data_IF_380633733782
#
_entry.id   IF_380633733782
#
_cell.length_a   1.000
_cell.length_b   1.000
_cell.length_c   1.000
_cell.angle_alpha   90.00
_cell.angle_beta   90.00
_cell.angle_gamma   90.00
#
_symmetry.space_group_name_H-M   'P 1'
#
loop_
_entity.id
_entity.type
_entity.pdbx_description
1 polymer ?
#
# COMPACT_ATOMS: atom_id res chain seq x y z
N UNK A 1 -51.75 11.85 -69.41
CA UNK A 1 -52.70 10.56 -68.93
C UNK A 1 -51.32 9.25 -70.33
N UNK A 2 -51.13 7.96 -69.19
CA UNK A 2 -52.03 7.54 -68.43
C UNK A 2 -50.29 6.06 -68.07
N UNK A 3 -50.25 5.78 -67.25
CA UNK A 3 -50.01 4.57 -66.75
C UNK A 3 -49.21 3.18 -67.44
N UNK A 4 -47.90 2.61 -67.52
CA UNK A 4 -47.43 1.58 -66.10
C UNK A 4 -47.08 0.37 -66.83
N UNK A 5 -46.59 -0.07 -65.21
CA UNK A 5 -45.71 -1.39 -65.41
C UNK A 5 -43.75 -0.93 -64.92
N UNK A 6 -43.45 -1.82 -63.78
CA UNK A 6 -43.82 -2.49 -62.73
C UNK A 6 -42.86 -2.62 -61.27
N UNK A 7 -43.10 -2.80 -60.31
CA UNK A 7 -42.28 -2.55 -59.63
C UNK A 7 -41.36 -3.88 -59.32
N UNK A 8 -39.98 -3.21 -59.13
CA UNK A 8 -38.75 -4.22 -58.36
C UNK A 8 -38.82 -3.66 -56.81
N UNK A 9 -39.08 -4.73 -56.07
CA UNK A 9 -39.27 -4.42 -54.37
C UNK A 9 -37.66 -4.40 -54.31
N UNK A 10 -36.87 -3.35 -53.46
CA UNK A 10 -36.27 -3.36 -52.92
C UNK A 10 -36.68 -3.96 -51.31
N UNK A 11 -35.68 -4.92 -51.13
CA UNK A 11 -35.56 -5.77 -49.52
C UNK A 11 -34.81 -4.33 -49.26
N UNK A 12 -35.61 -4.04 -48.06
CA UNK A 12 -34.96 -3.48 -46.90
C UNK A 12 -34.18 -4.31 -46.41
N UNK A 13 -32.91 -3.88 -46.03
CA UNK A 13 -32.06 -3.85 -45.46
C UNK A 13 -32.66 -3.15 -44.10
N UNK A 14 -32.89 -3.81 -43.28
CA UNK A 14 -33.58 -2.84 -41.99
C UNK A 14 -31.72 -2.95 -41.26
N UNK A 15 -31.38 -1.80 -41.38
CA UNK A 15 -30.39 -1.10 -40.41
C UNK A 15 -31.07 -1.19 -39.02
N UNK A 16 -30.64 -2.18 -38.33
CA UNK A 16 -30.99 -2.34 -37.00
C UNK A 16 -30.59 -1.17 -36.16
N UNK A 17 -31.01 -0.41 -35.69
CA UNK A 17 -30.87 1.09 -34.84
C UNK A 17 -30.35 0.82 -34.04
N UNK A 18 -29.13 0.74 -33.28
CA UNK A 18 -28.93 -0.09 -31.85
C UNK A 18 -30.44 0.40 -30.65
N UNK A 19 -30.73 -0.75 -30.12
CA UNK A 19 -31.58 -0.15 -29.15
C UNK A 19 -30.79 0.37 -28.22
N UNK A 20 -30.79 1.98 -27.44
CA UNK A 20 -30.50 2.25 -26.87
C UNK A 20 -31.38 2.41 -25.47
N UNK A 21 -30.52 1.36 -24.17
CA UNK A 21 -31.49 0.98 -23.22
C UNK A 21 -30.50 1.77 -21.84
N UNK A 22 -31.43 1.95 -20.96
CA UNK A 22 -30.93 2.92 -19.72
C UNK A 22 -30.99 1.46 -18.53
N UNK A 23 -30.23 1.28 -17.69
CA UNK A 23 -29.59 -0.18 -16.86
C UNK A 23 -29.29 0.49 -15.52
N UNK A 24 -29.94 -0.51 -14.28
CA UNK A 24 -28.96 -0.08 -13.34
C UNK A 24 -27.44 -0.80 -13.34
N UNK A 25 -26.37 -0.74 -12.84
CA UNK A 25 -25.64 -1.72 -12.54
C UNK A 25 -25.67 -3.20 -11.96
N UNK A 26 -26.50 -2.69 -11.10
CA UNK A 26 -27.04 -4.49 -10.53
C UNK A 26 -27.94 -5.50 -11.59
N UNK A 27 -28.05 -4.64 -12.65
CA UNK A 27 -29.31 -5.30 -13.45
C UNK A 27 -28.03 -6.14 -14.13
N UNK A 28 -27.05 -5.21 -14.89
CA UNK A 28 -25.77 -6.10 -15.61
C UNK A 28 -25.31 -8.06 -15.41
N UNK A 29 -25.27 -8.52 -13.83
CA UNK A 29 -24.81 -9.63 -14.23
C UNK A 29 -26.60 -10.35 -14.38
N UNK A 30 -27.41 -9.98 -14.12
CA UNK A 30 -28.58 -10.56 -14.88
C UNK A 30 -28.64 -10.68 -16.13
N UNK A 31 -28.44 -9.67 -16.57
CA UNK A 31 -28.52 -9.31 -18.18
C UNK A 31 -27.72 -10.58 -18.79
N UNK A 32 -26.16 -10.66 -18.46
CA UNK A 32 -25.18 -11.65 -18.53
C UNK A 32 -25.73 -12.53 -18.97
N UNK A 33 -26.16 -12.99 -17.41
CA UNK A 33 -26.91 -14.74 -17.60
C UNK A 33 -27.84 -14.95 -18.43
N UNK A 34 -28.37 -13.98 -18.74
CA UNK A 34 -29.99 -14.32 -19.51
C UNK A 34 -29.55 -14.43 -20.86
N UNK A 35 -28.05 -13.47 -21.57
CA UNK A 35 -28.15 -13.65 -22.56
C UNK A 35 -27.23 -14.77 -22.97
N UNK A 36 -26.40 -15.36 -21.80
CA UNK A 36 -25.21 -16.12 -22.30
C UNK A 36 -26.57 -17.54 -22.35
N UNK A 37 -27.60 -18.05 -21.29
CA UNK A 37 -27.83 -18.84 -21.47
C UNK A 37 -28.95 -19.03 -22.80
N UNK A 38 -29.52 -17.73 -23.62
CA UNK A 38 -30.02 -17.97 -24.49
C UNK A 38 -29.13 -18.13 -26.02
N UNK A 39 -27.99 -18.01 -25.48
CA UNK A 39 -26.79 -18.11 -26.73
C UNK A 39 -26.44 -19.51 -26.82
N UNK A 40 -26.60 -19.68 -25.29
CA UNK A 40 -25.86 -21.92 -25.15
C UNK A 40 -27.09 -22.34 -25.74
N UNK A 41 -28.44 -22.34 -25.44
CA UNK A 41 -29.28 -23.09 -26.18
C UNK A 41 -29.49 -22.66 -27.29
N UNK A 42 -29.20 -21.93 -28.48
CA UNK A 42 -29.42 -21.33 -29.54
C UNK A 42 -28.03 -22.42 -29.81
N UNK A 43 -26.77 -22.08 -29.89
CA UNK A 43 -25.90 -22.93 -30.60
C UNK A 43 -25.97 -24.24 -30.18
N UNK A 44 -26.27 -25.20 -29.14
CA UNK A 44 -26.53 -26.46 -28.88
C UNK A 44 -27.83 -27.05 -29.95
N UNK A 45 -28.50 -25.94 -29.86
CA UNK A 45 -29.22 -26.58 -30.75
C UNK A 45 -28.81 -26.59 -32.58
N UNK A 46 -28.55 -25.17 -33.12
CA UNK A 46 -27.59 -25.11 -34.47
C UNK A 46 -26.63 -26.59 -34.53
N UNK A 47 -25.84 -26.81 -33.22
CA UNK A 47 -24.75 -28.09 -33.52
C UNK A 47 -25.95 -29.19 -33.77
N UNK A 48 -26.86 -29.21 -33.36
CA UNK A 48 -28.09 -30.57 -33.03
C UNK A 48 -28.33 -30.55 -34.38
N UNK A 49 -28.80 -29.67 -35.05
CA UNK A 49 -29.42 -29.95 -36.56
C UNK A 49 -28.49 -30.30 -37.82
N UNK A 50 -27.14 -29.59 -37.76
CA UNK A 50 -25.93 -29.73 -37.87
C UNK A 50 -25.20 -31.36 -38.45
N UNK A 51 -25.76 -31.81 -36.76
CA UNK A 51 -25.09 -33.21 -36.76
C UNK A 51 -26.26 -34.02 -37.26
N UNK A 52 -27.87 -33.87 -37.29
CA UNK A 52 -29.06 -34.57 -37.38
C UNK A 52 -28.88 -34.43 -39.10
N UNK A 53 -28.03 -33.63 -39.46
CA UNK A 53 -27.57 -33.49 -41.37
C UNK A 53 -26.64 -34.17 -41.77
N UNK A 54 -25.48 -34.54 -40.48
CA UNK A 54 -24.55 -35.09 -40.63
C UNK A 54 -24.48 -36.39 -40.99
N UNK A 55 -25.14 -37.09 -39.67
CA UNK A 55 -25.54 -38.52 -39.54
C UNK A 55 -25.63 -39.21 -40.60
N UNK A 56 -27.19 -38.90 -41.48
CA UNK A 56 -27.26 -39.81 -42.87
C UNK A 56 -26.40 -39.84 -43.79
N UNK A 57 -24.82 -38.84 -43.59
CA UNK A 57 -23.77 -38.66 -44.77
C UNK A 57 -22.88 -39.97 -44.23
N UNK A 58 -22.91 -40.36 -43.00
CA UNK A 58 -21.96 -41.26 -42.19
C UNK A 58 -22.92 -42.52 -42.45
N UNK A 59 -24.07 -42.86 -42.80
CA UNK A 59 -25.02 -43.69 -43.19
C UNK A 59 -24.62 -44.11 -44.00
N UNK A 60 -24.57 -42.86 -45.63
CA UNK A 60 -24.29 -43.20 -46.77
C UNK A 60 -22.54 -43.79 -46.96
N UNK A 61 -21.87 -43.45 -46.27
CA UNK A 61 -20.45 -43.94 -46.23
C UNK A 61 -20.28 -45.51 -45.93
N UNK A 62 -21.37 -45.89 -44.91
CA UNK A 62 -21.76 -47.33 -44.56
C UNK A 62 -22.30 -47.63 -45.47
N UNK A 63 -23.01 -47.26 -46.17
CA UNK A 63 -23.68 -48.33 -47.26
C UNK A 63 -22.82 -48.62 -48.68
N UNK A 64 -21.82 -47.42 -48.62
CA UNK A 64 -20.88 -47.24 -50.27
C UNK A 64 -20.02 -48.35 -49.94
N UNK A 65 -19.63 -48.59 -48.58
CA UNK A 65 -17.89 -49.23 -47.97
C UNK A 65 -18.85 -51.45 -48.06
N UNK A 66 -20.23 -51.22 -47.24
CA UNK A 66 -20.78 -52.05 -47.81
C UNK A 66 -20.99 -53.02 -48.99
N UNK A 67 -21.53 -52.14 -49.93
CA UNK A 67 -21.90 -52.48 -51.88
C UNK A 67 -20.00 -52.43 -51.83
N UNK A 68 -19.23 -51.80 -52.12
CA UNK A 68 -17.72 -52.20 -52.71
C UNK A 68 -17.41 -53.48 -52.03
N UNK A 69 -17.35 -54.04 -50.75
CA UNK A 69 -17.66 -55.20 -50.53
C UNK A 69 -18.20 -56.66 -51.21
N UNK A 70 -19.16 -56.14 -51.88
CA UNK A 70 -19.98 -57.21 -52.99
C UNK A 70 -19.34 -56.90 -54.28
N UNK A 71 -19.30 -55.56 -54.58
CA UNK A 71 -18.56 -55.71 -55.86
C UNK A 71 -17.63 -55.99 -55.98
N UNK A 72 -17.76 -57.28 -57.36
CA UNK A 72 -16.32 -58.19 -57.90
C UNK A 72 -15.89 -57.01 -58.93
N UNK A 73 -14.67 -57.12 -58.54
CA UNK A 73 -13.80 -55.78 -59.67
C UNK A 73 -13.80 -56.85 -60.85
N UNK A 74 -13.99 -55.95 -61.57
CA UNK A 74 -13.55 -56.66 -62.97
C UNK A 74 -12.49 -56.17 -63.82
N UNK A 75 -11.48 -57.01 -62.95
CA UNK A 75 -9.83 -57.43 -62.88
C UNK A 75 -9.09 -57.68 -64.23
N UNK A 76 -10.37 -58.59 -64.50
CA UNK A 76 -9.78 -59.34 -65.65
C UNK A 76 -8.79 -58.94 -66.93
N UNK A 77 -8.76 -57.57 -67.00
CA UNK A 77 -7.91 -56.43 -67.97
C UNK A 77 -7.08 -55.84 -67.43
N UNK A 78 -6.68 -56.10 -65.89
CA UNK A 78 -5.45 -55.73 -65.39
C UNK A 78 -4.38 -56.45 -64.99
N UNK A 79 -3.09 -56.09 -65.25
CA UNK A 79 -2.19 -56.72 -65.02
C UNK A 79 -1.89 -57.09 -63.60
N UNK A 80 -1.36 -58.76 -63.56
CA UNK A 80 -0.98 -59.48 -62.29
C UNK A 80 -0.89 -58.62 -60.89
N UNK A 81 0.50 -57.62 -61.17
CA UNK A 81 0.92 -57.12 -59.99
C UNK A 81 0.15 -55.89 -59.28
N UNK A 82 -0.36 -55.33 -60.62
CA UNK A 82 -1.54 -54.04 -60.26
C UNK A 82 -2.63 -54.35 -59.57
N UNK A 83 -3.60 -55.81 -59.92
CA UNK A 83 -4.20 -56.68 -59.27
C UNK A 83 -4.32 -56.58 -57.59
N UNK A 84 -3.17 -57.38 -57.08
CA UNK A 84 -2.84 -57.38 -55.69
C UNK A 84 -3.10 -55.93 -55.04
N UNK A 85 -2.39 -54.61 -55.79
CA UNK A 85 -2.18 -53.41 -55.26
C UNK A 85 -3.28 -53.15 -55.08
N UNK A 86 -4.34 -53.27 -55.91
CA UNK A 86 -6.14 -52.90 -56.06
C UNK A 86 -7.07 -53.22 -55.06
N UNK A 87 -6.55 -54.94 -55.01
CA UNK A 87 -7.25 -55.50 -53.72
C UNK A 87 -7.07 -55.37 -52.35
N UNK A 88 -5.82 -54.76 -52.92
CA UNK A 88 -5.39 -53.88 -51.18
C UNK A 88 -5.61 -52.88 -50.77
N UNK A 89 -5.81 -51.53 -51.96
CA UNK A 89 -6.03 -50.81 -51.63
C UNK A 89 -7.93 -50.78 -51.34
N UNK A 90 -8.58 -51.53 -52.03
CA UNK A 90 -9.86 -51.92 -51.87
C UNK A 90 -10.25 -52.48 -50.68
N UNK A 91 -9.51 -53.05 -49.77
CA UNK A 91 -9.91 -53.58 -48.22
C UNK A 91 -9.19 -52.46 -47.56
N UNK A 92 -8.42 -52.20 -47.90
CA UNK A 92 -8.11 -50.95 -46.88
C UNK A 92 -9.06 -49.94 -46.27
N UNK A 93 -9.74 -49.58 -47.95
CA UNK A 93 -11.29 -48.42 -47.92
C UNK A 93 -12.23 -48.78 -47.17
N UNK A 94 -12.26 -50.29 -47.57
CA UNK A 94 -13.77 -51.14 -46.84
C UNK A 94 -13.64 -51.20 -45.44
N UNK A 95 -12.10 -51.40 -44.79
CA UNK A 95 -11.80 -51.76 -43.08
C UNK A 95 -12.13 -50.21 -42.55
N UNK A 96 -11.67 -48.99 -42.81
CA UNK A 96 -11.71 -48.14 -42.43
C UNK A 96 -13.57 -47.46 -42.44
N UNK A 97 -13.75 -47.64 -43.69
CA UNK A 97 -14.80 -46.76 -43.70
C UNK A 97 -16.05 -47.58 -42.66
N UNK A 98 -16.08 -48.72 -42.55
CA UNK A 98 -16.65 -50.07 -41.73
C UNK A 98 -16.06 -49.94 -40.12
N UNK A 99 -15.24 -49.04 -39.53
CA UNK A 99 -14.32 -49.19 -38.40
C UNK A 99 -15.13 -48.24 -37.81
N UNK A 100 -14.72 -46.74 -38.74
CA UNK A 100 -14.07 -45.67 -38.39
C UNK A 100 -15.81 -44.60 -38.55
N UNK A 101 -16.31 -44.91 -39.88
CA UNK A 101 -17.69 -44.51 -39.92
C UNK A 101 -18.82 -44.88 -38.76
N UNK A 102 -19.03 -44.39 -37.76
CA UNK A 102 -19.76 -44.27 -36.54
C UNK A 102 -20.85 -43.72 -36.82
N UNK A 103 -22.12 -43.79 -35.78
CA UNK A 103 -22.65 -42.90 -35.64
C UNK A 103 -22.09 -41.79 -34.60
N UNK A 104 -22.71 -40.39 -34.46
CA UNK A 104 -22.37 -39.14 -34.04
C UNK A 104 -23.02 -39.81 -32.08
N UNK A 105 -22.62 -39.06 -31.31
CA UNK A 105 -23.38 -38.51 -30.24
C UNK A 105 -24.09 -37.76 -30.39
N UNK A 106 -25.43 -38.00 -29.83
CA UNK A 106 -26.56 -36.97 -29.14
C UNK A 106 -25.92 -35.76 -28.33
N UNK A 107 -26.81 -34.25 -28.87
CA UNK A 107 -26.30 -33.47 -28.29
C UNK A 107 -27.25 -32.76 -27.37
N UNK A 108 -27.21 -32.92 -25.92
CA UNK A 108 -27.65 -32.48 -24.73
C UNK A 108 -26.89 -31.41 -23.97
N UNK A 109 -25.56 -31.32 -23.73
CA UNK A 109 -24.60 -30.58 -23.48
C UNK A 109 -23.57 -29.94 -24.22
N UNK A 110 -22.92 -28.64 -24.00
CA UNK A 110 -21.58 -28.25 -24.47
C UNK A 110 -20.72 -29.23 -24.99
N UNK A 111 -20.43 -30.28 -23.67
CA UNK A 111 -19.59 -31.33 -23.58
C UNK A 111 -19.58 -32.14 -24.41
N UNK A 112 -20.70 -32.28 -24.88
CA UNK A 112 -21.38 -33.47 -26.02
C UNK A 112 -21.06 -32.58 -27.66
N UNK A 113 -21.34 -31.50 -27.30
CA UNK A 113 -21.14 -30.59 -28.67
C UNK A 113 -19.52 -30.44 -29.02
N UNK A 114 -18.36 -30.45 -27.80
CA UNK A 114 -17.07 -30.76 -28.05
C UNK A 114 -16.66 -32.11 -28.18
N UNK A 115 -17.21 -32.89 -27.73
CA UNK A 115 -17.03 -34.66 -28.11
C UNK A 115 -17.56 -34.96 -29.78
N UNK A 116 -18.92 -34.58 -30.09
CA UNK A 116 -19.44 -34.41 -31.50
C UNK A 116 -18.17 -34.05 -32.21
N UNK A 117 -17.58 -32.41 -31.79
CA UNK A 117 -16.55 -31.67 -33.02
C UNK A 117 -15.76 -32.79 -32.87
N UNK A 118 -14.69 -33.25 -32.29
CA UNK A 118 -13.54 -34.28 -31.93
C UNK A 118 -13.86 -35.74 -32.90
N UNK A 119 -15.03 -36.25 -32.22
CA UNK A 119 -15.05 -37.66 -33.34
C UNK A 119 -15.25 -37.12 -34.97
N UNK A 120 -15.89 -36.30 -35.18
CA UNK A 120 -16.32 -36.27 -36.31
C UNK A 120 -14.82 -35.34 -37.11
N UNK A 121 -14.17 -34.65 -36.65
CA UNK A 121 -12.86 -34.33 -36.71
C UNK A 121 -11.26 -35.73 -37.07
N UNK A 122 -12.17 -36.67 -36.14
CA UNK A 122 -11.29 -37.97 -36.20
C UNK A 122 -11.45 -39.07 -37.49
N UNK A 123 -13.04 -39.01 -37.57
CA UNK A 123 -13.56 -39.83 -38.72
C UNK A 123 -13.31 -39.20 -40.00
N UNK A 124 -12.99 -37.67 -40.42
CA UNK A 124 -13.13 -37.31 -41.47
C UNK A 124 -11.66 -37.14 -41.76
N UNK A 125 -10.35 -37.15 -40.71
CA UNK A 125 -9.06 -37.46 -41.01
C UNK A 125 -8.88 -38.96 -41.50
N UNK A 126 -9.29 -40.02 -40.69
CA UNK A 126 -8.93 -41.22 -41.09
C UNK A 126 -9.61 -41.87 -42.18
N UNK A 127 -10.97 -41.93 -42.57
CA UNK A 127 -11.25 -41.63 -43.52
C UNK A 127 -10.82 -40.82 -45.20
N UNK A 128 -10.51 -39.52 -45.01
CA UNK A 128 -9.81 -38.88 -45.71
C UNK A 128 -8.42 -39.02 -46.26
N UNK A 129 -7.18 -39.58 -44.96
CA UNK A 129 -6.60 -39.96 -45.22
C UNK A 129 -6.08 -40.92 -45.94
N UNK A 130 -7.00 -42.27 -45.86
CA UNK A 130 -7.06 -43.50 -46.48
C UNK A 130 -7.43 -43.35 -47.65
N UNK A 131 -8.87 -42.54 -48.05
CA UNK A 131 -9.23 -42.30 -49.40
C UNK A 131 -8.12 -41.31 -50.35
N UNK A 132 -7.60 -40.62 -50.00
CA UNK A 132 -6.36 -39.72 -50.09
C UNK A 132 -5.38 -40.87 -50.90
N UNK A 133 -4.98 -41.39 -50.07
CA UNK A 133 -3.68 -42.37 -50.21
C UNK A 133 -4.17 -43.58 -50.98
N UNK A 134 -5.39 -43.75 -51.28
CA UNK A 134 -6.03 -44.59 -52.46
C UNK A 134 -6.52 -44.00 -53.30
N UNK A 135 -6.45 -43.05 -53.84
CA UNK A 135 -7.15 -42.54 -54.96
C UNK A 135 -6.92 -42.94 -56.14
N UNK A 136 -5.60 -43.40 -56.56
CA UNK A 136 -5.64 -43.97 -57.88
C UNK A 136 -6.40 -45.43 -57.89
N UNK A 137 -6.27 -46.39 -57.09
CA UNK A 137 -6.58 -47.28 -56.83
C UNK A 137 -7.99 -47.38 -56.89
N UNK A 138 -8.94 -45.92 -56.22
CA UNK A 138 -10.56 -46.10 -56.46
C UNK A 138 -10.69 -45.68 -57.48
N UNK A 139 -10.17 -44.88 -57.98
CA UNK A 139 -10.69 -44.57 -59.82
C UNK A 139 -10.57 -45.68 -60.76
N UNK A 140 -9.63 -46.69 -60.10
CA UNK A 140 -9.67 -47.82 -60.97
C UNK A 140 -10.17 -49.17 -60.46
N UNK A 141 -10.88 -49.25 -59.44
CA UNK A 141 -11.81 -49.93 -59.00
C UNK A 141 -13.20 -49.48 -58.29
N UNK A 142 -13.84 -48.37 -57.96
CA UNK A 142 -14.84 -47.70 -57.55
C UNK A 142 -15.00 -46.40 -58.65
N UNK A 143 -14.46 -46.20 -59.57
CA UNK A 143 -14.89 -44.97 -60.20
C UNK A 143 -16.11 -44.49 -60.23
N UNK A 144 -17.51 -45.01 -60.09
CA UNK A 144 -18.77 -44.70 -59.81
C UNK A 144 -19.14 -44.37 -58.15
N UNK A 145 -17.90 -44.48 -57.44
CA UNK A 145 -18.78 -44.13 -56.25
C UNK A 145 -17.26 -43.22 -55.51
N UNK A 146 -16.41 -43.10 -56.56
CA UNK A 146 -15.12 -41.67 -56.02
C UNK A 146 -15.96 -40.51 -56.36
N UNK A 147 -16.78 -40.03 -57.03
CA UNK A 147 -17.51 -38.77 -56.99
C UNK A 147 -18.17 -38.72 -55.60
N UNK A 148 -18.79 -39.86 -55.08
CA UNK A 148 -19.90 -40.34 -54.53
C UNK A 148 -18.89 -39.65 -53.02
N UNK A 149 -18.04 -40.40 -53.15
CA UNK A 149 -17.58 -40.60 -51.52
C UNK A 149 -16.81 -38.91 -51.20
N UNK A 150 -16.52 -38.48 -52.46
CA UNK A 150 -15.66 -37.02 -52.23
C UNK A 150 -16.90 -35.84 -52.18
N UNK A 151 -18.23 -36.23 -52.84
CA UNK A 151 -19.14 -35.05 -52.16
C UNK A 151 -19.45 -35.24 -50.79
N UNK A 152 -19.80 -36.44 -50.29
CA UNK A 152 -20.09 -36.86 -48.45
C UNK A 152 -18.93 -36.32 -47.45
N UNK A 153 -17.26 -36.57 -47.83
CA UNK A 153 -16.14 -35.62 -47.40
C UNK A 153 -16.37 -34.29 -47.25
N UNK A 154 -16.88 -33.98 -48.53
CA UNK A 154 -16.85 -32.33 -48.46
C UNK A 154 -17.81 -31.66 -47.85
N UNK A 155 -19.17 -32.05 -47.57
CA UNK A 155 -20.23 -31.74 -47.31
C UNK A 155 -20.24 -32.02 -45.42
N UNK A 156 -19.08 -33.06 -45.36
CA UNK A 156 -19.23 -33.08 -43.81
C UNK A 156 -18.35 -32.80 -43.16
N UNK A 157 -16.75 -32.08 -44.10
CA UNK A 157 -16.19 -31.27 -43.55
C UNK A 157 -17.03 -29.78 -43.16
N UNK A 158 -17.83 -29.66 -44.10
CA UNK A 158 -18.41 -28.36 -44.18
C UNK A 158 -19.06 -28.17 -42.81
N UNK A 159 -19.63 -29.20 -42.51
CA UNK A 159 -20.36 -28.79 -41.02
C UNK A 159 -19.78 -29.20 -40.15
N UNK A 160 -18.40 -30.19 -40.08
CA UNK A 160 -17.80 -29.92 -38.98
C UNK A 160 -16.91 -28.35 -38.84
N UNK A 161 -16.78 -27.92 -40.01
CA UNK A 161 -16.07 -26.24 -39.55
C UNK A 161 -16.95 -25.30 -39.67
N UNK A 162 -18.60 -25.47 -39.68
CA UNK A 162 -19.82 -25.07 -39.46
C UNK A 162 -19.92 -24.88 -37.65
N UNK A 163 -19.59 -26.19 -36.99
CA UNK A 163 -19.33 -26.82 -35.42
C UNK A 163 -18.72 -26.36 -34.82
N UNK A 164 -17.38 -26.36 -35.52
CA UNK A 164 -15.89 -25.57 -35.08
C UNK A 164 -16.36 -24.23 -34.55
N UNK A 165 -16.74 -23.65 -35.61
CA UNK A 165 -16.77 -21.91 -35.61
C UNK A 165 -17.79 -21.54 -34.49
N UNK A 166 -18.94 -22.14 -34.63
CA UNK A 166 -20.05 -22.46 -33.27
C UNK A 166 -18.99 -22.52 -32.04
N UNK A 167 -18.62 -23.26 -31.52
CA UNK A 167 -17.80 -23.77 -30.26
C UNK A 167 -17.16 -22.29 -30.07
N UNK A 168 -16.20 -22.11 -31.38
CA UNK A 168 -15.31 -20.92 -30.80
C UNK A 168 -16.07 -19.51 -30.68
N UNK A 169 -16.77 -19.46 -31.14
CA UNK A 169 -18.19 -18.09 -31.06
C UNK A 169 -18.78 -18.24 -29.52
N UNK A 170 -19.07 -19.85 -28.86
CA UNK A 170 -19.54 -20.22 -27.44
C UNK A 170 -18.22 -19.29 -26.50
N UNK A 171 -17.44 -19.85 -26.89
CA UNK A 171 -16.22 -19.79 -25.95
C UNK A 171 -15.77 -18.02 -25.58
N UNK A 172 -15.52 -17.73 -27.15
CA UNK A 172 -15.63 -16.33 -27.16
C UNK A 172 -16.75 -15.59 -26.29
N UNK A 173 -17.48 -15.73 -26.59
CA UNK A 173 -18.93 -15.47 -25.66
C UNK A 173 -18.61 -15.06 -24.33
N UNK A 174 -18.35 -16.55 -23.81
CA UNK A 174 -17.70 -17.03 -22.16
C UNK A 174 -17.16 -16.29 -21.86
N UNK A 175 -15.77 -16.26 -22.24
CA UNK A 175 -14.59 -15.08 -22.16
C UNK A 175 -15.10 -14.06 -21.56
N UNK A 176 -16.22 -13.73 -23.07
CA UNK A 176 -16.52 -11.66 -22.61
C UNK A 176 -16.96 -11.50 -21.37
N UNK A 177 -17.78 -12.64 -21.46
CA UNK A 177 -19.05 -12.44 -20.11
C UNK A 177 -18.28 -12.23 -18.97
N UNK A 178 -17.12 -13.57 -18.97
CA UNK A 178 -16.24 -13.39 -17.61
C UNK A 178 -15.80 -11.94 -17.46
N UNK A 179 -15.25 -11.87 -18.21
CA UNK A 179 -14.29 -10.51 -18.35
C UNK A 179 -15.12 -9.11 -17.82
N UNK A 180 -16.75 -9.10 -17.65
CA UNK A 180 -17.59 -8.03 -17.55
C UNK A 180 -18.16 -8.02 -16.27
N UNK A 181 -18.17 -9.78 -15.52
CA UNK A 181 -18.38 -9.90 -14.43
C UNK A 181 -17.29 -9.68 -13.41
N UNK A 182 -16.11 -10.06 -13.67
CA UNK A 182 -14.89 -9.18 -13.09
C UNK A 182 -14.37 -7.57 -12.95
N UNK A 183 -14.90 -7.10 -13.97
CA UNK A 183 -15.02 -5.90 -14.11
C UNK A 183 -16.26 -5.16 -12.41
N UNK A 184 -17.50 -6.16 -12.90
CA UNK A 184 -18.56 -5.67 -12.12
C UNK A 184 -18.28 -5.79 -10.58
N UNK A 185 -17.27 -7.20 -10.39
CA UNK A 185 -16.48 -7.08 -8.89
C UNK A 185 -15.80 -6.24 -8.68
N UNK A 186 -15.16 -5.30 -9.29
CA UNK A 186 -13.72 -4.63 -9.28
C UNK A 186 -14.46 -3.66 -8.86
N UNK A 187 -15.70 -3.47 -9.03
CA UNK A 187 -16.51 -1.86 -8.46
C UNK A 187 -16.83 -2.37 -7.60
N UNK A 188 -17.34 -3.62 -6.91
CA UNK A 188 -18.03 -3.83 -5.46
C UNK A 188 -16.92 -3.30 -4.79
N UNK A 189 -15.53 -4.22 -4.69
CA UNK A 189 -14.58 -3.84 -4.23
C UNK A 189 -13.99 -3.03 -3.65
N UNK A 190 -13.78 -2.07 -5.06
CA UNK A 190 -13.71 -0.61 -4.98
C UNK A 190 -14.98 -0.07 -3.91
N UNK A 191 -16.36 -0.44 -3.89
CA UNK A 191 -17.33 0.27 -2.85
C UNK A 191 -17.38 -0.11 -1.82
N UNK A 192 -17.05 -1.20 -1.65
CA UNK A 192 -16.38 -1.86 -0.12
C UNK A 192 -15.50 -1.04 0.31
N UNK A 193 -14.20 -0.78 -0.19
CA UNK A 193 -12.99 0.17 0.23
C UNK A 193 -13.16 1.31 0.61
N UNK A 194 -14.42 1.92 -0.11
CA UNK A 194 -14.73 3.39 -0.07
C UNK A 194 -15.61 3.35 1.63
N UNK A 195 -16.74 2.84 1.83
CA UNK A 195 -17.33 2.54 2.88
C UNK A 195 -16.43 2.23 3.98
N UNK A 196 -15.37 1.84 3.78
CA UNK A 196 -14.26 1.03 5.00
C UNK A 196 -13.94 2.77 5.51
N UNK A 197 -13.33 3.10 4.27
CA UNK A 197 -12.27 4.47 4.66
C UNK A 197 -13.75 5.49 5.20
N UNK A 198 -14.63 5.89 4.54
CA UNK A 198 -15.95 6.93 5.47
C UNK A 198 -16.40 6.94 6.90
N UNK A 199 -16.16 5.52 6.98
CA UNK A 199 -16.39 5.04 8.22
C UNK A 199 -15.03 4.96 9.48
N UNK A 200 -13.61 5.38 8.88
CA UNK A 200 -13.02 5.34 9.58
C UNK A 200 -12.95 6.40 9.48
N UNK A 201 -13.05 7.59 8.74
CA UNK A 201 -13.46 8.76 8.64
C UNK A 201 -13.86 9.51 10.00
N UNK A 202 -15.36 8.84 9.89
CA UNK A 202 -15.86 9.20 10.83
C UNK A 202 -15.09 8.95 12.71
N UNK A 203 -15.01 7.77 12.53
CA UNK A 203 -14.18 7.45 13.73
C UNK A 203 -12.81 8.57 14.19
N UNK A 204 -12.31 8.83 13.19
CA UNK A 204 -11.41 10.22 13.03
C UNK A 204 -11.84 11.23 13.76
N UNK A 205 -12.88 11.70 13.36
CA UNK A 205 -13.28 12.72 13.33
C UNK A 205 -14.00 12.64 14.82
N UNK A 206 -14.95 11.98 15.68
CA UNK A 206 -15.26 11.68 16.86
C UNK A 206 -13.48 11.73 17.53
N UNK A 207 -12.45 11.32 17.33
CA UNK A 207 -11.31 11.26 18.28
C UNK A 207 -10.90 12.88 18.24
N UNK A 208 -11.05 13.09 16.88
CA UNK A 208 -10.49 14.91 16.74
C UNK A 208 -11.45 15.71 17.53
N UNK A 209 -12.67 15.57 17.40
CA UNK A 209 -13.62 16.52 18.40
C UNK A 209 -13.53 15.92 20.33
N UNK A 210 -13.01 14.57 20.18
CA UNK A 210 -12.72 14.70 21.65
C UNK A 210 -11.09 14.68 22.44
N UNK A 211 -10.31 15.20 21.21
CA UNK A 211 -9.14 16.00 21.21
C UNK A 211 -8.89 16.99 21.17
N UNK A 212 -10.25 17.87 21.00
CA UNK A 212 -10.66 19.43 21.26
C UNK A 212 -11.29 19.90 22.51
N UNK A 213 -11.96 19.00 23.04
CA UNK A 213 -12.30 18.53 24.19
C UNK A 213 -11.22 18.65 25.43
N UNK A 214 -10.86 18.05 25.27
CA UNK A 214 -9.14 17.84 26.03
C UNK A 214 -8.12 19.19 26.19
N UNK A 215 -7.70 19.40 24.50
CA UNK A 215 -6.88 20.49 24.88
C UNK A 215 -7.51 21.60 24.86
N UNK A 216 -8.52 22.35 25.19
CA UNK A 216 -9.62 23.18 25.94
C UNK A 216 -9.52 23.05 27.32
N UNK A 217 -9.51 21.82 28.04
CA UNK A 217 -9.72 21.55 29.08
C UNK A 217 -8.27 21.95 29.79
N UNK A 218 -6.86 21.63 29.18
CA UNK A 218 -5.45 21.78 29.32
C UNK A 218 -5.25 23.34 29.54
N UNK A 219 -5.70 23.71 28.32
CA UNK A 219 -5.32 25.10 28.00
C UNK A 219 -6.29 26.16 29.14
N UNK A 220 -7.52 25.83 30.09
CA UNK A 220 -7.99 26.27 31.09
C UNK A 220 -6.82 26.06 32.39
N UNK A 221 -6.74 25.01 32.39
CA UNK A 221 -6.29 24.64 33.36
C UNK A 221 -4.67 25.21 33.81
N UNK A 222 -4.00 25.52 32.67
CA UNK A 222 -2.77 26.08 32.20
C UNK A 222 -3.02 27.46 32.95
N UNK A 223 -3.68 28.03 32.15
CA UNK A 223 -4.36 29.59 32.35
C UNK A 223 -4.72 29.81 34.01
N UNK A 224 -4.89 29.06 34.51
CA UNK A 224 -5.82 29.41 36.41
C UNK A 224 -4.21 28.81 36.88
N UNK A 225 -3.68 28.15 36.48
CA UNK A 225 -2.21 28.14 37.26
C UNK A 225 -1.30 29.26 36.92
N UNK A 226 -1.02 29.78 35.52
CA UNK A 226 -0.56 30.63 35.76
C UNK A 226 -0.87 32.20 36.06
N UNK A 227 -2.44 32.15 36.60
CA UNK A 227 -3.24 33.46 37.05
C UNK A 227 -3.29 33.58 38.43
N UNK A 228 -2.54 32.39 39.17
CA UNK A 228 -2.23 31.89 40.62
C UNK A 228 -1.36 33.01 40.95
N UNK A 229 -1.50 33.14 42.84
CA UNK A 229 -0.65 34.40 43.16
C UNK A 229 0.85 33.32 44.01
N UNK A 230 0.44 31.91 44.22
CA UNK A 230 1.55 31.30 43.70
C UNK A 230 2.61 31.50 42.56
N UNK A 231 2.44 31.01 41.28
CA UNK A 231 3.19 31.40 40.30
C UNK A 231 3.09 32.72 40.29
N UNK A 232 2.70 33.54 40.49
CA UNK A 232 3.12 35.39 40.41
C UNK A 232 4.42 35.09 41.18
N UNK A 233 4.63 34.57 42.35
CA UNK A 233 5.53 34.64 43.34
C UNK A 233 6.57 33.68 42.81
N UNK A 234 6.59 32.85 42.27
CA UNK A 234 7.31 32.23 41.91
C UNK A 234 8.82 32.67 40.49
N UNK A 235 7.64 33.90 39.73
CA UNK A 235 8.40 34.03 39.07
C UNK A 235 8.91 35.60 39.64
N UNK A 236 8.58 35.98 40.74
CA UNK A 236 9.12 37.32 41.36
C UNK A 236 10.80 36.61 42.01
N UNK A 237 10.48 35.74 42.54
CA UNK A 237 11.28 35.04 42.81
C UNK A 237 12.59 34.85 41.93
N UNK A 238 12.27 33.82 40.74
CA UNK A 238 12.74 34.13 39.79
C UNK A 238 14.04 35.37 39.13
N UNK A 239 13.25 36.35 39.49
CA UNK A 239 13.28 37.50 39.13
C UNK A 239 14.22 37.65 39.52
N UNK A 240 14.34 37.56 41.35
CA UNK A 240 15.32 38.51 42.11
C UNK A 240 16.81 37.43 42.25
N UNK A 241 16.42 36.15 41.95
CA UNK A 241 17.84 35.29 41.65
C UNK A 241 18.49 35.57 40.53
N UNK A 242 17.92 36.34 39.46
CA UNK A 242 18.52 36.97 38.28
C UNK A 242 19.22 38.19 39.10
N UNK A 243 19.00 38.85 39.38
CA UNK A 243 19.43 40.06 39.90
C UNK A 243 20.67 39.88 40.82
N UNK A 244 20.73 38.21 41.46
CA UNK A 244 21.44 38.00 42.55
C UNK A 244 23.07 37.56 41.60
N UNK A 245 22.97 37.35 40.72
CA UNK A 245 24.22 37.06 39.52
C UNK A 245 24.97 38.36 39.83
N UNK A 246 24.54 39.86 39.97
CA UNK A 246 24.93 41.23 39.88
C UNK A 246 25.15 41.09 41.30
N UNK A 247 24.82 40.61 42.33
CA UNK A 247 25.32 41.02 43.61
C UNK A 247 26.44 39.78 43.86
N UNK A 248 26.77 38.86 43.27
CA UNK A 248 27.57 38.02 43.42
C UNK A 248 28.51 38.21 42.74
N UNK A 249 29.13 38.94 41.90
CA UNK A 249 30.17 39.36 41.37
C UNK A 249 30.38 40.69 41.48
N UNK A 250 29.52 41.35 42.62
CA UNK A 250 30.28 42.52 43.19
C UNK A 250 31.44 42.20 44.64
N UNK A 251 30.14 40.89 45.04
CA UNK A 251 31.05 40.58 46.29
C UNK A 251 32.60 39.80 46.09
N UNK A 252 32.11 39.08 45.07
CA UNK A 252 33.69 38.36 44.28
C UNK A 252 34.83 39.12 44.31
N UNK A 253 34.61 40.46 43.17
CA UNK A 253 34.84 40.98 43.08
C UNK A 253 36.18 42.36 44.34
N UNK A 254 35.50 42.66 45.18
CA UNK A 254 36.13 43.23 46.57
C UNK A 254 37.19 42.29 47.33
N UNK A 255 36.32 40.69 47.55
CA UNK A 255 37.42 39.83 48.09
C UNK A 255 38.62 39.82 46.91
N UNK A 256 38.19 39.40 46.05
CA UNK A 256 39.57 38.95 45.02
C UNK A 256 40.64 40.18 44.63
N UNK A 257 39.79 41.27 44.98
CA UNK A 257 40.87 42.97 44.85
C UNK A 257 41.76 42.42 46.23
N UNK A 258 41.20 42.15 47.11
CA UNK A 258 42.10 42.06 48.82
C UNK A 258 43.28 40.86 48.71
N UNK A 259 42.38 39.49 48.34
CA UNK A 259 43.25 38.25 48.58
C UNK A 259 44.13 38.68 47.12
N UNK A 260 44.33 39.33 46.24
CA UNK A 260 45.48 39.55 45.09
C UNK A 260 46.31 39.97 45.66
N UNK A 261 46.44 40.76 46.83
CA UNK A 261 47.25 41.07 47.58
C UNK A 261 48.46 40.54 48.04
N UNK A 262 47.97 39.08 48.76
CA UNK A 262 48.44 38.54 49.66
C UNK A 262 48.49 37.43 49.00
N UNK A 263 48.14 37.14 47.64
CA UNK A 263 48.24 35.99 46.60
C UNK A 263 49.97 35.21 46.20
N UNK A 264 50.86 35.83 46.13
CA UNK A 264 52.30 35.57 46.05
C UNK A 264 52.90 34.93 47.50
N UNK A 265 52.67 35.36 48.83
CA UNK A 265 52.88 35.17 49.82
C UNK A 265 51.91 33.83 50.16
N UNK A 266 50.90 33.47 49.97
CA UNK A 266 50.27 32.34 49.79
C UNK A 266 50.74 31.03 48.89
N UNK A 267 50.81 31.54 47.54
CA UNK A 267 51.34 30.50 46.52
C UNK A 267 52.66 29.89 46.81
N UNK A 268 53.75 31.22 47.48
CA UNK A 268 54.95 30.28 48.23
C UNK A 268 54.54 29.21 49.30
N UNK A 269 53.75 29.87 50.31
CA UNK A 269 53.45 29.13 51.48
C UNK A 269 52.52 27.55 50.72
N UNK A 270 52.50 27.44 49.98
CA UNK A 270 51.47 26.40 49.10
C UNK A 270 52.75 25.34 48.87
N UNK A 271 53.78 26.01 48.13
CA UNK A 271 54.54 25.52 47.27
C UNK A 271 55.46 24.47 48.30
N UNK A 272 56.20 25.46 49.66
CA UNK A 272 57.01 25.01 50.76
C UNK A 272 56.49 24.42 51.93
N UNK A 273 55.48 24.58 52.27
CA UNK A 273 54.58 24.08 53.30
C UNK A 273 54.68 22.73 53.64
N UNK A 274 54.65 21.43 54.57
CA UNK A 274 53.85 20.46 54.72
C UNK A 274 52.46 20.08 54.77
N UNK A 275 51.56 20.82 54.41
CA UNK A 275 50.08 20.66 54.26
C UNK A 275 49.65 19.71 53.85
N UNK A 276 48.28 18.97 55.12
CA UNK A 276 48.16 17.76 54.80
C UNK A 276 47.19 17.99 53.36
N UNK A 277 46.26 16.81 52.99
CA UNK A 277 45.54 17.07 51.83
C UNK A 277 44.37 18.14 51.98
N UNK A 278 43.18 18.18 53.02
CA UNK A 278 42.42 19.12 53.38
C UNK A 278 43.15 20.65 53.67
N UNK A 279 44.29 20.83 54.16
CA UNK A 279 44.80 22.26 54.34
C UNK A 279 45.01 22.86 53.12
N UNK A 280 45.85 21.92 52.15
CA UNK A 280 46.06 21.91 50.54
C UNK A 280 45.41 22.84 49.83
N UNK A 281 44.33 21.99 49.96
CA UNK A 281 43.14 21.71 49.11
C UNK A 281 42.83 22.90 49.47
N UNK A 282 42.13 23.40 50.35
CA UNK A 282 41.74 24.86 50.94
C UNK A 282 42.62 26.00 50.27
N UNK A 283 44.36 26.05 50.58
CA UNK A 283 44.45 26.96 50.51
C UNK A 283 44.94 27.44 49.06
N UNK A 284 44.86 26.14 47.90
CA UNK A 284 44.89 26.37 46.31
C UNK A 284 43.61 27.19 46.16
N UNK A 285 42.35 26.31 46.35
CA UNK A 285 40.93 27.41 46.58
C UNK A 285 41.20 29.03 46.99
N UNK A 286 41.72 29.03 48.09
CA UNK A 286 41.90 30.54 48.71
C UNK A 286 42.76 31.01 47.36
N UNK A 287 43.56 30.89 47.02
CA UNK A 287 44.33 31.39 45.94
C UNK A 287 43.45 31.26 44.50
N UNK A 288 42.77 30.68 44.26
CA UNK A 288 41.69 30.91 42.88
C UNK A 288 40.62 31.09 42.73
N UNK A 289 39.93 30.98 43.95
CA UNK A 289 38.57 31.82 44.18
C UNK A 289 38.58 31.41 45.51
N UNK A 290 38.59 32.97 45.98
CA UNK A 290 38.57 33.00 47.59
C UNK A 290 36.95 33.29 47.88
N UNK A 291 36.46 33.58 47.47
CA UNK A 291 34.85 33.18 47.52
C UNK A 291 34.34 32.43 47.60
N UNK A 292 34.56 31.25 47.00
CA UNK A 292 34.04 29.92 47.18
C UNK A 292 34.67 29.08 48.55
N UNK A 293 35.35 29.58 49.18
CA UNK A 293 36.30 28.99 50.35
C UNK A 293 35.63 30.05 51.99
N UNK A 294 35.23 31.44 51.58
CA UNK A 294 35.07 32.32 52.19
C UNK A 294 33.66 32.16 53.28
N UNK A 295 33.89 30.60 53.77
CA UNK A 295 32.53 30.20 54.83
C UNK A 295 32.75 30.09 56.29
N UNK A 296 31.99 30.32 57.16
CA UNK A 296 32.20 30.18 58.79
C UNK A 296 32.66 29.25 59.23
N UNK A 297 32.60 28.03 58.38
CA UNK A 297 33.48 26.34 59.02
C UNK A 297 35.13 26.40 58.14
N UNK A 298 35.10 27.33 57.75
CA UNK A 298 36.56 27.55 57.09
C UNK A 298 37.32 28.36 57.99
N UNK A 299 36.64 29.33 58.62
CA UNK A 299 37.36 30.31 59.17
C UNK A 299 38.67 30.22 59.84
N UNK A 300 38.81 29.52 60.66
CA UNK A 300 39.85 28.74 61.92
C UNK A 300 41.08 28.14 60.92
N UNK A 301 40.73 27.82 59.94
CA UNK A 301 41.40 27.00 58.76
C UNK A 301 42.15 28.59 58.11
N UNK A 302 41.58 28.90 57.95
CA UNK A 302 42.19 30.13 56.77
C UNK A 302 42.63 31.41 57.67
N UNK A 303 42.25 31.53 58.78
CA UNK A 303 43.04 32.09 60.18
C UNK A 303 44.88 31.68 60.23
N UNK A 304 44.58 29.97 60.61
CA UNK A 304 46.05 29.15 60.78
C UNK A 304 46.51 29.42 59.15
N UNK A 305 46.38 29.58 58.35
CA UNK A 305 46.79 29.86 56.48
C UNK A 305 47.90 30.75 57.12
N UNK A 306 46.79 32.28 56.93
CA UNK A 306 47.05 32.80 57.36
C UNK A 306 48.70 33.97 58.56
N UNK A 307 48.49 33.48 59.46
CA UNK A 307 49.45 33.58 60.62
C UNK A 307 50.68 32.20 60.11
N UNK A 308 50.43 31.44 59.79
CA UNK A 308 51.46 30.59 59.14
C UNK A 308 52.33 30.92 57.63
N UNK A 309 51.62 32.02 57.05
CA UNK A 309 52.14 32.70 56.22
C UNK A 309 53.39 34.10 56.88
N UNK A 310 52.35 34.47 57.06
CA UNK A 310 53.14 35.27 58.34
C UNK A 310 54.43 34.73 59.01
N UNK A 311 54.54 34.33 60.05
CA UNK A 311 55.62 33.03 60.65
C UNK A 311 56.22 32.84 59.31
N UNK A 312 56.36 32.16 58.37
CA UNK A 312 56.66 32.16 57.13
C UNK A 312 57.56 32.99 56.49
N UNK A 313 56.90 34.33 56.66
CA UNK A 313 57.84 35.86 55.92
C UNK A 313 58.77 36.01 57.26
N UNK A 314 58.55 36.19 58.74
CA UNK A 314 59.28 36.01 59.63
C UNK A 314 60.79 35.22 59.72
N UNK A 315 60.40 34.25 59.30
CA UNK A 315 61.71 33.18 59.65
C UNK A 315 62.03 33.22 58.17
N UNK A 316 61.97 34.08 57.29
CA UNK A 316 63.01 34.12 56.18
C UNK A 316 62.59 32.55 55.02
N UNK A 317 61.63 31.55 55.67
CA UNK A 317 61.65 30.75 54.75
C UNK A 317 59.70 31.01 53.44
N UNK A 318 59.67 32.17 53.63
CA UNK A 318 58.85 32.78 52.34
C UNK A 318 59.18 33.91 51.93
N UNK A 319 60.35 33.93 50.81
CA UNK A 319 60.77 35.36 50.39
C UNK A 319 59.50 35.77 49.69
N UNK A 320 59.52 37.51 50.04
CA UNK A 320 58.62 38.46 49.59
C UNK A 320 59.80 39.89 49.07
N UNK A 321 58.97 40.74 48.30
CA UNK A 321 59.80 41.94 48.04
C UNK A 321 59.92 42.80 48.97
N UNK A 322 58.75 42.97 49.52
CA UNK A 322 58.61 44.07 50.68
C UNK A 322 58.00 43.49 52.11
N UNK A 323 58.86 43.11 53.20
CA UNK A 323 58.80 42.40 54.25
C UNK A 323 57.35 43.12 54.85
N UNK A 324 57.06 44.34 55.32
CA UNK A 324 56.90 45.52 55.74
C UNK A 324 54.98 45.48 55.29
N UNK A 325 55.28 45.91 53.80
CA UNK A 325 54.02 45.68 52.96
C UNK A 325 53.55 44.53 52.93
N UNK A 326 54.41 43.10 53.21
CA UNK A 326 53.52 42.10 52.96
C UNK A 326 52.94 41.85 54.12
N UNK A 327 53.53 42.06 55.40
CA UNK A 327 52.59 42.31 57.02
C UNK A 327 50.97 42.84 57.13
N UNK A 328 51.34 44.33 56.25
CA UNK A 328 50.35 44.94 56.41
C UNK A 328 49.36 44.38 55.35
N UNK A 329 49.27 43.78 54.31
CA UNK A 329 48.42 43.48 53.26
C UNK A 329 47.65 41.89 54.55
N UNK A 330 48.56 41.51 54.47
CA UNK A 330 48.30 40.38 55.39
C UNK A 330 46.98 40.64 56.85
N UNK A 331 47.38 41.83 57.66
CA UNK A 331 47.18 42.05 58.51
C UNK A 331 45.47 42.72 58.33
N UNK A 332 45.69 43.47 57.02
CA UNK A 332 44.84 43.94 56.62
C UNK A 332 43.46 43.00 56.01
N UNK A 333 44.26 41.87 55.49
CA UNK A 333 42.90 40.41 55.12
C UNK A 333 42.46 40.35 56.34
N UNK A 334 43.10 39.64 57.12
CA UNK A 334 42.66 38.79 58.78
C UNK A 334 41.72 39.48 59.34
N UNK A 335 41.92 41.56 58.95
CA UNK A 335 40.86 42.29 59.79
C UNK A 335 39.89 42.39 59.08
N UNK A 336 39.69 41.87 57.32
CA UNK A 336 38.27 42.03 57.01
C UNK A 336 37.84 40.82 56.74
N UNK A 337 38.45 39.77 57.29
CA UNK A 337 38.16 38.46 56.89
C UNK A 337 37.23 37.63 57.57
N UNK A 338 36.77 37.93 58.61
CA UNK A 338 35.09 37.95 59.30
C UNK A 338 34.34 38.50 58.58
N UNK A 339 34.43 40.13 57.93
CA UNK A 339 33.44 40.65 56.93
C UNK A 339 33.17 40.09 56.07
N UNK A 340 34.21 39.54 55.01
CA UNK A 340 33.99 38.70 53.75
C UNK A 340 33.19 37.58 54.15
N UNK A 341 33.57 36.58 54.97
CA UNK A 341 33.28 35.19 55.61
C UNK A 341 31.47 35.59 55.78
N UNK A 342 31.08 37.00 56.79
CA UNK A 342 29.30 37.14 57.03
C UNK A 342 29.11 37.31 55.51
N UNK A 343 29.84 38.52 54.60
CA UNK A 343 28.89 38.49 53.45
C UNK A 343 28.53 37.15 52.63
N UNK A 344 30.02 36.45 51.99
CA UNK A 344 29.56 35.23 51.60
C UNK A 344 28.42 34.71 51.97
N UNK A 345 28.58 34.24 53.50
CA UNK A 345 27.77 32.61 54.11
C UNK A 345 26.11 33.79 54.08
N UNK A 346 26.11 35.15 54.61
CA UNK A 346 24.77 35.74 53.90
C UNK A 346 24.30 35.65 52.49
N UNK A 347 25.29 35.71 51.99
CA UNK A 347 25.19 35.34 49.96
C UNK A 347 24.78 34.33 49.75
N UNK A 348 24.97 33.48 49.93
CA UNK A 348 25.04 31.71 49.74
C UNK A 348 23.81 31.30 50.58
N UNK A 349 23.52 31.43 51.95
CA UNK A 349 21.80 31.37 52.91
C UNK A 349 21.08 31.70 51.88
N UNK A 350 21.00 33.40 51.67
CA UNK A 350 19.55 33.98 51.05
C UNK A 350 19.71 33.12 49.67
N UNK A 351 20.39 33.14 48.55
CA UNK A 351 20.78 32.79 47.36
C UNK A 351 19.35 31.45 48.03
N UNK A 352 20.54 30.42 49.10
CA UNK A 352 19.60 28.91 49.11
C UNK A 352 18.34 29.20 49.62
N UNK A 353 17.86 30.33 50.31
CA UNK A 353 16.31 30.10 50.73
C UNK A 353 15.59 30.57 49.44
N UNK A 354 15.97 31.35 48.58
CA UNK A 354 15.06 31.82 47.26
C UNK A 354 14.83 30.19 46.71
N UNK A 355 15.83 29.58 46.55
CA UNK A 355 16.25 28.50 45.55
C UNK A 355 14.65 27.45 46.00
N UNK A 356 14.59 26.87 47.67
CA UNK A 356 14.67 26.09 48.22
C UNK A 356 12.61 26.70 48.27
N UNK A 357 12.56 27.83 48.25
CA UNK A 357 11.31 28.71 47.97
C UNK A 357 10.47 28.25 46.73
N UNK A 358 11.52 28.53 45.64
CA UNK A 358 11.06 28.68 44.14
C UNK A 358 11.27 26.84 44.41
N UNK A 359 11.11 25.86 44.52
CA UNK A 359 10.89 24.46 44.19
C UNK A 359 9.72 24.35 45.11
N UNK A 360 9.45 25.01 46.34
CA UNK A 360 8.22 24.87 46.61
C UNK A 360 7.36 25.14 46.51
N UNK A 361 7.13 25.96 45.57
CA UNK A 361 6.43 26.87 44.23
C UNK A 361 6.19 26.10 42.76
N UNK A 362 7.21 25.30 42.52
CA UNK A 362 7.37 24.74 41.16
C UNK A 362 6.25 23.24 41.11
N UNK A 363 5.60 23.98 40.06
CA UNK A 363 4.20 23.42 39.49
C UNK A 363 5.09 22.12 38.72
N UNK A 364 5.24 20.81 39.23
CA UNK A 364 5.13 19.80 38.27
C UNK A 364 3.91 19.64 37.39
N UNK A 365 2.61 19.51 37.91
CA UNK A 365 1.21 20.06 36.98
C UNK A 365 1.31 21.21 36.07
N UNK A 366 2.19 21.67 36.13
CA UNK A 366 2.27 22.76 35.00
C UNK A 366 2.63 22.15 33.64
N UNK A 367 4.29 21.88 34.33
CA UNK A 367 4.85 20.98 33.36
C UNK A 367 4.24 20.00 32.52
N UNK A 368 3.62 18.83 33.01
CA UNK A 368 2.59 17.82 32.85
C UNK A 368 2.08 17.98 32.18
N UNK A 369 1.14 18.94 32.30
CA UNK A 369 -0.19 19.73 31.19
C UNK A 369 0.83 20.22 30.26
N UNK A 370 1.33 21.22 30.28
CA UNK A 370 1.91 21.71 29.05
C UNK A 370 2.19 20.48 28.08
N UNK A 371 3.12 19.49 28.59
CA UNK A 371 3.14 18.59 27.91
C UNK A 371 1.95 17.66 27.16
N UNK A 372 1.25 17.83 27.77
CA UNK A 372 0.32 16.83 27.49
C UNK A 372 -1.13 17.47 26.08
N UNK A 373 -0.61 18.90 26.55
CA UNK A 373 -0.98 19.49 25.71
C UNK A 373 -0.81 19.66 24.35
N UNK A 374 0.93 19.47 24.38
CA UNK A 374 1.43 19.72 22.96
C UNK A 374 1.67 17.65 22.20
N UNK A 375 1.67 17.40 22.96
CA UNK A 375 0.81 16.09 22.45
C UNK A 375 -0.73 15.65 21.79
N UNK A 376 -1.69 16.14 22.67
CA UNK A 376 -2.94 16.20 22.01
C UNK A 376 -3.11 17.30 20.74
N UNK A 377 -2.26 18.43 20.62
CA UNK A 377 -2.32 19.19 19.69
C UNK A 377 -1.62 18.13 18.36
N UNK A 378 -0.25 17.83 18.65
CA UNK A 378 0.54 16.79 17.84
C UNK A 378 -0.65 15.63 17.54
N UNK A 379 -1.62 15.14 18.05
CA UNK A 379 -2.37 13.84 17.70
C UNK A 379 -2.99 14.44 16.89
N UNK A 380 -3.75 15.34 16.77
CA UNK A 380 -4.95 16.68 16.30
C UNK A 380 -4.58 16.15 15.03
N UNK A 381 -3.41 17.31 14.77
CA UNK A 381 -3.01 17.27 13.55
C UNK A 381 -2.70 15.79 12.20
N UNK A 382 -1.90 15.21 13.12
CA UNK A 382 -1.54 13.74 12.79
C UNK A 382 -2.87 13.10 12.33
N UNK A 383 -4.09 13.14 13.01
CA UNK A 383 -5.54 12.82 12.97
C UNK A 383 -6.24 13.24 11.65
N UNK A 384 -5.79 14.84 11.54
CA UNK A 384 -6.62 15.69 10.48
C UNK A 384 -5.67 15.25 9.43
N UNK A 385 -4.28 15.18 9.45
CA UNK A 385 -3.42 14.37 8.07
C UNK A 385 -4.02 13.51 7.22
N UNK A 386 -4.62 12.13 8.13
CA UNK A 386 -4.98 11.15 8.40
C UNK A 386 -6.39 10.63 7.32
N UNK A 387 -6.87 11.85 7.95
CA UNK A 387 -8.89 12.34 7.15
C UNK A 387 -8.23 12.78 5.84
N UNK A 388 -7.24 13.87 5.52
CA UNK A 388 -7.32 14.29 4.32
C UNK A 388 -6.58 13.06 3.08
N UNK A 389 -5.88 12.06 3.71
CA UNK A 389 -5.23 11.25 2.97
C UNK A 389 -6.40 10.31 2.52
N UNK A 390 -7.34 9.84 3.20
CA UNK A 390 -8.66 8.86 3.05
C UNK A 390 -9.35 9.64 2.11
N UNK A 391 -9.84 11.20 2.29
CA UNK A 391 -10.70 12.17 1.28
C UNK A 391 -9.90 11.83 -0.12
N UNK A 392 -8.53 12.04 -0.04
CA UNK A 392 -8.17 12.11 -1.30
C UNK A 392 -8.11 10.74 -2.15
N UNK A 393 -8.02 9.55 -1.58
CA UNK A 393 -7.47 8.43 -2.11
C UNK A 393 -9.25 8.00 -2.32
N UNK A 394 -10.37 8.45 -1.50
CA UNK A 394 -11.89 8.39 -2.07
C UNK A 394 -12.58 9.59 -3.21
N UNK A 395 -11.44 10.26 -3.63
CA UNK A 395 -11.60 11.22 -4.66
C UNK A 395 -11.42 10.17 -6.16
N UNK A 396 -9.92 9.81 -5.81
CA UNK A 396 -9.42 9.03 -6.85
C UNK A 396 -10.30 7.83 -7.30
N UNK A 397 -10.64 7.23 -6.32
CA UNK A 397 -11.72 5.71 -6.21
C UNK A 397 -12.62 6.34 -6.96
N UNK A 398 -13.38 7.50 -6.76
CA UNK A 398 -14.41 7.88 -7.55
C UNK A 398 -14.74 8.72 -8.66
N UNK A 399 -13.21 8.85 -9.39
CA UNK A 399 -12.97 9.19 -10.66
C UNK A 399 -12.47 7.80 -11.51
N UNK A 400 -12.36 7.11 -10.84
CA UNK A 400 -11.87 5.52 -11.81
C UNK A 400 -13.25 5.01 -12.00
N UNK A 401 -14.50 4.62 -11.13
CA UNK A 401 -15.58 3.83 -11.18
C UNK A 401 -16.25 3.97 -12.31
N UNK A 402 -16.24 5.60 -12.65
CA UNK A 402 -16.77 5.67 -13.66
C UNK A 402 -16.01 5.16 -15.22
N UNK A 403 -15.36 5.24 -15.24
CA UNK A 403 -14.04 4.52 -15.99
C UNK A 403 -14.46 2.93 -16.34
N UNK A 404 -14.49 2.55 -15.10
CA UNK A 404 -15.12 0.83 -14.79
C UNK A 404 -16.64 0.70 -15.61
N UNK A 405 -17.16 1.30 -15.41
CA UNK A 405 -18.47 1.45 -15.69
C UNK A 405 -18.57 1.59 -17.14
N UNK A 406 -17.53 2.40 -17.84
CA UNK A 406 -17.76 2.61 -19.53
C UNK A 406 -17.27 1.42 -19.53
N UNK A 407 -15.86 0.80 -19.25
CA UNK A 407 -15.17 -0.08 -19.88
C UNK A 407 -16.43 -0.89 -19.81
N UNK A 408 -17.34 -1.48 -19.23
CA UNK A 408 -18.49 -2.55 -18.75
C UNK A 408 -19.71 -2.43 -20.29
N UNK A 409 -19.66 -0.86 -20.41
CA UNK A 409 -20.88 -0.77 -21.31
C UNK A 409 -20.19 -0.68 -22.43
N UNK A 410 -19.00 -0.80 -22.69
CA UNK A 410 -17.97 -1.11 -23.79
C UNK A 410 -18.47 -2.68 -24.15
N UNK A 411 -17.79 -3.35 -23.07
CA UNK A 411 -17.98 -4.58 -23.25
C UNK A 411 -19.45 -5.69 -23.60
N UNK A 412 -20.19 -4.59 -22.94
CA UNK A 412 -21.45 -5.28 -22.74
C UNK A 412 -22.25 -5.07 -24.08
N UNK A 413 -21.82 -3.75 -24.58
CA UNK A 413 -22.03 -3.69 -26.20
C UNK A 413 -21.75 -4.90 -27.17
N UNK A 414 -20.41 -5.01 -27.17
CA UNK A 414 -19.62 -6.16 -27.69
C UNK A 414 -20.43 -7.37 -27.85
N UNK A 415 -20.80 -7.68 -26.62
CA UNK A 415 -21.39 -9.08 -25.91
C UNK A 415 -22.76 -8.80 -26.37
N UNK A 416 -23.97 -8.23 -26.13
CA UNK A 416 -25.25 -8.12 -26.36
C UNK A 416 -25.33 -7.48 -27.81
N UNK A 417 -25.03 -7.21 -28.73
CA UNK A 417 -25.14 -6.11 -29.88
C UNK A 417 -26.33 -4.81 -29.44
N UNK A 418 -27.04 -4.44 -28.00
CA UNK A 418 -27.25 -3.31 -27.80
C UNK A 418 -26.44 -2.22 -27.41
N UNK A 419 -26.59 -1.02 -27.42
CA UNK A 419 -25.76 -0.07 -26.45
C UNK A 419 -27.21 -0.17 -25.06
N UNK A 420 -25.85 -0.05 -24.33
CA UNK A 420 -26.60 0.35 -22.95
C UNK A 420 -25.64 1.83 -22.50
N UNK A 421 -26.96 2.51 -21.60
CA UNK A 421 -26.57 3.17 -20.33
C UNK A 421 -26.41 2.72 -19.33
N UNK A 422 -25.35 3.15 -18.13
CA UNK A 422 -25.23 2.24 -17.12
C UNK A 422 -25.57 3.47 -16.26
N UNK A 423 -27.09 3.00 -15.41
CA UNK A 423 -27.02 4.41 -13.63
C UNK A 423 -26.43 3.59 -13.17
N UNK A 424 -25.52 4.82 -12.44
CA UNK A 424 -24.84 4.12 -10.80
C UNK A 424 -25.24 5.48 -9.58
N UNK A 425 -25.97 4.64 -8.84
CA UNK A 425 -27.17 5.07 -7.87
C UNK A 425 -26.14 6.11 -6.71
N UNK A 426 -24.85 5.91 -6.49
CA UNK A 426 -23.93 6.47 -5.48
C UNK A 426 -23.31 7.44 -6.31
N UNK A 427 -23.43 8.49 -7.35
CA UNK A 427 -23.00 9.22 -7.74
C UNK A 427 -23.66 10.48 -8.91
N UNK A 428 -25.13 10.04 -8.47
CA UNK A 428 -26.16 11.01 -8.97
C UNK A 428 -26.69 12.00 -8.01
#
# INVERSE_FOLDING_TARGET
>A
MVFGWGKKKDEKTSKETPLQKQIQLSDVSKIIHQILELRTSQILSDIKSIRNNTEPLIQELIIIGNTLEKDNLQVDEIDKHLRIIVVRGKQQVIDIIKKDATHLPDIASYDDAENLHVILNQMLKKIGDVLGRQTRVIHIFAKKYAEKLKEILIQMNSNHVEIQQLLKNYDHTKYVSAEILESLKEIVDVENNLTKKEQRIAEIHSLVDSLDKKILSFEDSIKKIQTSDEYGKFLDLKRILDEFTVKKNKIKNEIDSQFTKISRPLSRYEYVSSLDKEQKNLLSKLIEDPFEVLLSKNRDSIILILENVRKGITSGSISVKDTEKSFSQITETEEALDGFIKQVTAFVNKRQNIQDQMIALESNELSDLTSDLKNALSDKEDSKLKIKTFQDEINESHSNIPKLISDIEVKLRKFSNTVYTITYPKFN
#
